data_IF_188896095866
#
_entry.id   IF_188896095866
#
_cell.length_a   1.000
_cell.length_b   1.000
_cell.length_c   1.000
_cell.angle_alpha   90.00
_cell.angle_beta   90.00
_cell.angle_gamma   90.00
#
_symmetry.space_group_name_H-M   'P 1'
#
loop_
_entity.id
_entity.type
_entity.pdbx_description
1 polymer ?
#
# COMPACT_ATOMS: atom_id res chain seq x y z
N UNK A 1 -7.23 -1.93 34.08
CA UNK A 1 -6.93 -1.03 33.01
C UNK A 1 -7.37 -1.04 31.40
N UNK A 2 -7.31 -0.15 31.21
CA UNK A 2 -7.50 -0.25 29.14
C UNK A 2 -6.36 -0.41 28.58
N UNK A 3 -6.28 -1.52 27.85
CA UNK A 3 -5.26 -1.74 26.51
C UNK A 3 -5.35 -0.52 25.58
N UNK A 4 -4.33 -0.16 25.16
CA UNK A 4 -4.50 0.74 23.88
C UNK A 4 -3.18 0.34 23.29
N UNK A 5 -2.96 0.29 21.88
CA UNK A 5 -2.35 -0.28 20.99
C UNK A 5 -1.27 1.12 20.31
N UNK A 6 -0.14 1.03 19.71
CA UNK A 6 0.24 1.86 19.10
C UNK A 6 -0.47 1.75 17.35
N UNK A 7 0.02 2.42 17.09
CA UNK A 7 -0.72 3.14 15.78
C UNK A 7 0.13 2.18 14.63
N UNK A 8 -0.43 1.59 13.49
CA UNK A 8 0.15 1.19 12.34
C UNK A 8 0.27 2.46 11.05
N UNK A 9 -0.62 3.58 11.19
CA UNK A 9 -0.54 4.56 10.67
C UNK A 9 -1.35 5.48 10.65
N UNK A 10 -1.55 6.51 10.79
CA UNK A 10 -2.84 7.61 11.39
C UNK A 10 -4.06 7.89 10.34
N UNK A 11 -3.81 6.90 9.49
CA UNK A 11 -4.91 6.91 8.56
C UNK A 11 -6.67 7.07 8.82
N UNK A 12 -6.68 6.51 9.70
CA UNK A 12 -8.17 6.73 10.41
C UNK A 12 -8.75 7.28 11.26
N UNK A 13 -7.38 8.26 11.86
CA UNK A 13 -7.70 9.62 12.41
C UNK A 13 -7.58 11.05 11.69
N UNK A 14 -6.58 10.41 10.37
CA UNK A 14 -6.74 11.61 9.64
C UNK A 14 -7.96 11.54 8.63
N UNK A 15 -8.63 10.02 8.33
CA UNK A 15 -10.16 10.59 7.35
C UNK A 15 -11.18 10.83 8.74
N UNK A 16 -11.19 10.55 9.49
CA UNK A 16 -11.72 11.09 10.56
C UNK A 16 -11.94 12.63 10.59
N UNK A 17 -10.94 13.12 10.85
CA UNK A 17 -10.26 15.01 10.79
C UNK A 17 -11.41 15.35 9.44
N UNK A 18 -11.06 14.87 8.01
CA UNK A 18 -11.48 14.92 6.68
C UNK A 18 -13.31 14.53 6.59
N UNK A 19 -13.69 14.01 7.11
CA UNK A 19 -14.92 14.45 7.97
C UNK A 19 -15.89 15.16 8.41
N UNK A 20 -14.63 15.84 9.70
CA UNK A 20 -14.90 16.65 10.36
C UNK A 20 -15.31 18.02 9.82
N UNK A 21 -14.39 18.05 8.00
CA UNK A 21 -14.19 19.07 7.33
C UNK A 21 -12.94 20.03 7.55
N UNK A 22 -11.77 19.54 8.14
CA UNK A 22 -10.65 19.76 7.92
C UNK A 22 -10.06 20.43 6.97
N UNK A 23 -10.39 20.35 5.90
CA UNK A 23 -9.79 19.93 4.61
C UNK A 23 -8.74 19.59 4.45
N UNK A 24 -7.80 20.23 3.35
CA UNK A 24 -6.65 19.32 3.29
C UNK A 24 -5.57 19.10 4.19
N UNK A 25 -5.19 18.18 4.54
CA UNK A 25 -4.27 17.84 5.80
C UNK A 25 -3.38 16.91 5.48
N UNK A 26 -1.74 17.51 6.13
CA UNK A 26 -0.99 16.01 6.68
C UNK A 26 -0.05 15.90 7.39
N UNK A 27 0.39 14.37 8.02
CA UNK A 27 1.19 14.47 8.98
C UNK A 27 2.11 13.54 9.10
N UNK A 28 3.69 13.99 9.66
CA UNK A 28 4.60 13.38 9.46
C UNK A 28 4.91 12.66 11.38
N UNK A 29 4.33 11.39 11.41
CA UNK A 29 4.57 10.68 12.44
C UNK A 29 5.40 9.62 12.88
N UNK A 30 5.30 8.99 13.96
CA UNK A 30 6.08 7.85 14.03
C UNK A 30 4.57 6.37 13.85
N UNK A 31 4.79 5.98 13.18
CA UNK A 31 4.29 4.29 13.15
C UNK A 31 4.65 2.78 13.40
N UNK A 32 4.23 1.93 14.09
CA UNK A 32 4.35 1.03 14.85
C UNK A 32 3.57 -0.15 14.29
N UNK A 33 4.81 -1.27 13.36
CA UNK A 33 4.54 -2.65 12.69
C UNK A 33 5.33 -3.48 13.42
N UNK A 34 4.53 -4.67 13.83
CA UNK A 34 5.17 -5.60 15.26
C UNK A 34 5.94 -6.54 13.73
N UNK A 35 7.32 -7.45 14.20
CA UNK A 35 7.66 -8.42 13.40
C UNK A 35 8.64 -7.54 12.07
N UNK A 36 8.35 -6.53 11.72
CA UNK A 36 8.72 -6.08 10.36
C UNK A 36 10.03 -5.27 11.05
N UNK A 37 10.83 -6.76 10.70
CA UNK A 37 12.46 -5.83 11.14
C UNK A 37 13.48 -6.59 10.18
N UNK A 38 14.39 -5.76 9.52
CA UNK A 38 14.79 -6.11 8.38
C UNK A 38 15.49 -5.07 7.59
N UNK A 39 16.02 -5.52 6.25
CA UNK A 39 17.40 -4.36 5.69
C UNK A 39 16.59 -2.96 5.09
N UNK A 40 15.32 -3.02 4.77
CA UNK A 40 13.93 -1.79 5.10
C UNK A 40 13.03 -1.32 5.78
N UNK A 41 13.03 -2.25 6.92
CA UNK A 41 12.42 -2.39 8.16
C UNK A 41 12.51 -2.10 9.00
N UNK A 42 12.19 -1.29 10.15
CA UNK A 42 12.50 -1.18 11.48
C UNK A 42 10.89 -1.34 12.51
N UNK A 43 10.35 -1.62 13.24
CA UNK A 43 9.18 -1.99 13.74
C UNK A 43 8.87 -0.49 14.37
N UNK A 44 9.69 0.54 14.68
CA UNK A 44 9.24 1.78 15.13
C UNK A 44 9.90 2.61 13.80
N UNK A 45 8.97 3.08 12.45
CA UNK A 45 9.42 4.18 11.30
C UNK A 45 8.72 5.45 11.70
N UNK A 46 8.85 5.88 10.40
CA UNK A 46 8.65 7.85 10.60
C UNK A 46 7.94 7.67 8.92
N UNK A 47 6.40 7.72 9.07
CA UNK A 47 5.52 8.26 7.97
C UNK A 47 5.04 9.47 7.67
N UNK A 48 5.06 10.22 6.46
CA UNK A 48 4.50 11.24 6.06
C UNK A 48 3.48 10.88 5.49
N UNK A 49 1.78 11.73 6.11
CA UNK A 49 0.52 10.47 5.32
C UNK A 49 -0.24 12.06 4.91
N UNK A 50 -0.87 12.21 3.98
CA UNK A 50 -1.66 13.21 3.35
C UNK A 50 -2.97 12.84 2.73
N UNK A 51 -3.66 13.76 2.74
CA UNK A 51 -4.98 13.61 2.28
C UNK A 51 -5.34 15.35 1.35
N UNK A 52 -6.41 14.82 -0.24
CA UNK A 52 -6.57 16.55 -0.72
C UNK A 52 -7.61 15.83 -1.09
N UNK A 53 -8.48 16.39 -0.68
CA UNK A 53 -9.91 16.67 -1.25
C UNK A 53 -10.15 17.25 -2.31
N UNK A 54 -10.90 16.73 -3.51
CA UNK A 54 -10.97 16.75 -4.91
C UNK A 54 -10.09 16.46 -5.72
N UNK A 55 -9.42 15.58 -5.44
CA UNK A 55 -7.84 14.63 -6.22
C UNK A 55 -8.71 13.35 -6.16
N UNK A 56 -8.29 12.89 -7.01
CA UNK A 56 -8.36 11.61 -7.19
C UNK A 56 -7.01 10.42 -7.14
N UNK A 57 -6.64 9.23 -7.57
CA UNK A 57 -5.51 8.52 -7.26
C UNK A 57 -4.14 9.62 -8.42
N UNK A 58 -5.12 9.61 -9.48
CA UNK A 58 -3.93 10.24 -10.85
C UNK A 58 -3.41 11.37 -10.51
N UNK A 59 -4.68 12.38 -9.80
CA UNK A 59 -3.82 13.79 -9.02
C UNK A 59 -2.90 13.61 -8.34
N UNK A 60 -2.73 12.96 -7.20
CA UNK A 60 -1.96 12.93 -6.38
C UNK A 60 -0.72 11.75 -6.42
N UNK A 61 -0.61 11.32 -7.48
CA UNK A 61 0.33 10.71 -8.04
C UNK A 61 1.17 11.71 -8.70
N UNK A 62 0.47 12.53 -9.00
CA UNK A 62 1.37 13.84 -10.39
C UNK A 62 1.92 14.95 -9.35
N UNK A 63 1.32 14.92 -7.66
CA UNK A 63 1.80 15.53 -6.28
C UNK A 63 2.87 14.65 -6.15
N UNK A 64 2.98 13.92 -5.90
CA UNK A 64 3.98 12.66 -5.39
C UNK A 64 5.20 12.93 -6.38
N UNK A 65 5.11 12.64 -7.74
CA UNK A 65 5.80 13.00 -8.41
C UNK A 65 7.11 14.02 -8.58
N UNK A 66 6.09 15.30 -8.29
CA UNK A 66 6.82 16.56 -7.87
C UNK A 66 7.77 16.54 -6.73
N UNK A 67 7.55 15.93 -5.52
CA UNK A 67 7.95 15.70 -4.16
C UNK A 67 9.34 14.51 -4.85
N UNK A 68 8.92 13.69 -5.33
CA UNK A 68 9.85 12.44 -5.52
C UNK A 68 11.36 13.05 -6.76
N UNK A 69 10.85 14.08 -7.36
CA UNK A 69 11.60 14.99 -7.82
C UNK A 69 12.46 15.26 -7.22
N UNK A 70 12.02 16.37 -6.56
CA UNK A 70 12.78 17.62 -5.38
C UNK A 70 13.65 16.75 -4.65
N UNK A 71 13.57 15.74 -3.83
CA UNK A 71 13.67 14.82 -2.75
C UNK A 71 15.34 13.99 -3.48
N UNK A 72 14.76 13.03 -4.43
CA UNK A 72 15.86 12.38 -4.81
C UNK A 72 16.51 12.63 -6.27
N UNK A 73 16.35 14.17 -6.64
CA UNK A 73 16.76 14.31 -7.50
C UNK A 73 16.73 13.54 -8.74
N UNK A 74 15.53 12.90 -9.43
CA UNK A 74 15.48 12.38 -10.37
C UNK A 74 14.70 13.12 -11.31
N UNK A 75 14.45 12.36 -12.13
CA UNK A 75 13.87 12.57 -13.72
C UNK A 75 12.50 12.14 -13.28
N UNK A 76 11.18 12.77 -13.76
CA UNK A 76 9.85 12.44 -13.77
C UNK A 76 9.66 10.99 -13.63
N UNK A 77 8.80 10.52 -13.11
CA UNK A 77 8.79 9.08 -12.55
C UNK A 77 7.99 8.39 -13.72
N UNK A 78 8.29 7.01 -13.92
CA UNK A 78 7.25 6.32 -14.94
C UNK A 78 5.97 6.09 -13.93
N UNK A 79 5.36 5.77 -15.15
CA UNK A 79 3.71 5.17 -14.41
C UNK A 79 3.32 3.94 -15.70
N UNK A 80 2.95 2.90 -14.49
CA UNK A 80 2.06 1.70 -15.46
C UNK A 80 0.86 1.08 -14.42
N UNK A 81 -0.16 0.28 -15.69
CA UNK A 81 -1.01 -0.47 -14.18
C UNK A 81 -0.45 -1.80 -13.71
N UNK A 82 -1.16 -1.63 -12.90
CA UNK A 82 -0.89 -3.60 -12.59
C UNK A 82 -1.04 -4.45 -13.69
N UNK A 83 -2.09 -4.44 -14.17
CA UNK A 83 -2.16 -5.61 -15.21
C UNK A 83 -1.21 -5.54 -16.30
N UNK A 84 -0.65 -4.25 -16.55
CA UNK A 84 0.32 -4.04 -17.71
C UNK A 84 1.52 -4.79 -17.21
N UNK A 85 2.27 -4.47 -15.73
CA UNK A 85 3.00 -4.42 -15.25
C UNK A 85 3.07 -6.29 -15.40
N UNK A 86 1.94 -6.88 -15.15
CA UNK A 86 2.20 -8.60 -15.10
C UNK A 86 2.16 -8.52 -16.49
N UNK A 87 1.64 -8.35 -17.50
CA UNK A 87 1.78 -8.24 -19.02
C UNK A 87 3.21 -8.49 -19.77
N UNK A 88 3.42 -7.26 -19.14
CA UNK A 88 4.95 -7.00 -19.56
C UNK A 88 6.20 -7.97 -19.06
N UNK A 89 5.96 -8.32 -17.76
CA UNK A 89 7.26 -8.94 -16.99
C UNK A 89 6.89 -10.55 -17.12
N UNK A 90 5.58 -10.86 -17.08
CA UNK A 90 5.07 -12.54 -16.88
C UNK A 90 4.25 -13.16 -17.55
N UNK A 91 4.19 -12.27 -18.69
CA UNK A 91 3.43 -12.42 -20.26
C UNK A 91 1.75 -13.07 -20.10
N UNK A 92 1.34 -12.60 -18.61
CA UNK A 92 0.16 -13.32 -18.02
C UNK A 92 -1.37 -12.18 -17.44
N UNK A 93 -2.57 -12.41 -17.77
CA UNK A 93 -3.14 -10.88 -17.82
C UNK A 93 -3.39 -11.07 -16.00
N UNK A 94 -3.30 -10.48 -14.75
CA UNK A 94 -3.74 -10.69 -13.86
C UNK A 94 -5.40 -10.63 -13.11
N UNK A 95 -5.58 -9.66 -14.15
CA UNK A 95 -6.88 -9.45 -14.10
C UNK A 95 -8.05 -10.51 -14.37
N UNK A 96 -7.81 -11.74 -14.91
CA UNK A 96 -8.26 -12.79 -15.69
C UNK A 96 -7.86 -14.17 -15.22
N UNK A 97 -6.52 -14.04 -14.60
CA UNK A 97 -5.95 -15.12 -14.68
C UNK A 97 -6.52 -15.91 -13.58
N UNK A 98 -6.82 -17.31 -13.63
CA UNK A 98 -7.46 -18.46 -12.80
C UNK A 98 -6.10 -18.86 -11.76
N UNK A 99 -6.81 -19.50 -10.48
CA UNK A 99 -5.50 -19.41 -9.30
C UNK A 99 -4.77 -20.75 -9.73
N UNK A 100 -4.85 -21.69 -10.53
CA UNK A 100 -4.21 -22.90 -11.22
C UNK A 100 -3.23 -22.37 -12.36
N UNK A 101 -3.53 -21.38 -13.09
CA UNK A 101 -2.26 -20.46 -13.89
C UNK A 101 -1.21 -19.76 -13.17
N UNK A 102 -1.56 -18.71 -12.06
CA UNK A 102 -0.71 -18.19 -11.05
C UNK A 102 0.16 -19.41 -10.04
N UNK A 103 -0.69 -20.25 -10.18
CA UNK A 103 0.20 -21.42 -9.43
C UNK A 103 1.24 -22.01 -10.42
N UNK A 104 0.92 -22.28 -11.50
CA UNK A 104 1.91 -23.05 -12.18
C UNK A 104 2.97 -22.02 -13.00
N UNK A 105 2.67 -20.99 -12.90
CA UNK A 105 3.00 -19.39 -13.38
C UNK A 105 4.33 -19.53 -12.31
N UNK A 106 3.92 -19.41 -10.77
CA UNK A 106 5.11 -19.59 -9.60
C UNK A 106 5.28 -20.59 -9.52
N UNK A 107 5.03 -21.81 -9.77
CA UNK A 107 6.03 -22.93 -9.67
C UNK A 107 7.31 -22.99 -10.79
N UNK A 108 6.96 -22.54 -12.13
CA UNK A 108 8.05 -22.01 -13.23
C UNK A 108 9.02 -21.01 -12.69
N UNK A 109 8.58 -20.29 -11.60
CA UNK A 109 9.60 -18.96 -11.26
C UNK A 109 10.27 -19.68 -10.35
N UNK A 110 10.58 -20.99 -9.43
CA UNK A 110 10.72 -21.31 -8.26
C UNK A 110 10.22 -20.32 -7.14
N UNK A 111 9.07 -19.87 -6.92
CA UNK A 111 8.61 -19.42 -5.54
C UNK A 111 8.41 -20.16 -4.62
N UNK A 112 9.06 -21.44 -4.17
CA UNK A 112 8.83 -22.44 -3.25
C UNK A 112 7.71 -23.37 -3.12
N UNK A 113 8.34 -24.52 -2.86
CA UNK A 113 6.94 -25.52 -2.30
C UNK A 113 6.00 -25.11 -2.06
N UNK A 114 5.70 -24.44 -1.67
CA UNK A 114 4.36 -24.06 -0.80
C UNK A 114 3.29 -22.80 -1.64
N UNK A 115 3.69 -22.77 -2.90
CA UNK A 115 2.85 -22.33 -3.88
C UNK A 115 2.03 -23.12 -4.28
N UNK A 116 2.43 -24.58 -4.96
CA UNK A 116 1.81 -25.68 -5.27
C UNK A 116 0.85 -26.26 -4.72
N UNK A 117 0.53 -25.28 -3.49
CA UNK A 117 -0.20 -25.85 -2.53
C UNK A 117 -1.37 -24.45 -2.06
N UNK A 118 -1.13 -23.43 -2.36
CA UNK A 118 -1.58 -22.19 -1.95
C UNK A 118 -2.97 -22.09 -2.68
N UNK A 119 -4.11 -21.35 -1.79
CA UNK A 119 -4.85 -21.30 -2.38
C UNK A 119 -6.09 -20.01 -2.23
N UNK A 120 -5.29 -18.97 -1.94
CA UNK A 120 -5.86 -17.52 -1.74
C UNK A 120 -4.97 -17.09 -2.98
N UNK A 121 -5.42 -16.59 -3.90
CA UNK A 121 -5.29 -15.76 -5.30
C UNK A 121 -4.50 -14.21 -5.39
N UNK A 122 -4.50 -13.99 -4.14
CA UNK A 122 -3.65 -12.35 -4.66
C UNK A 122 -2.31 -12.81 -3.51
N UNK A 123 -2.35 -14.00 -2.62
CA UNK A 123 -1.51 -14.28 -2.36
C UNK A 123 -0.09 -14.24 -3.29
N UNK A 124 -0.87 -15.25 -4.21
CA UNK A 124 0.13 -15.79 -5.58
C UNK A 124 0.59 -14.48 -6.50
N UNK A 125 -0.73 -13.60 -6.28
CA UNK A 125 -0.25 -12.28 -7.31
C UNK A 125 0.93 -11.61 -6.41
N UNK A 126 0.84 -11.55 -5.52
CA UNK A 126 1.74 -10.73 -4.61
C UNK A 126 2.94 -11.54 -4.23
N UNK A 127 3.47 -12.62 -4.20
CA UNK A 127 4.65 -13.65 -4.11
C UNK A 127 5.06 -12.75 -5.88
N UNK A 128 4.70 -13.07 -7.22
CA UNK A 128 4.72 -12.62 -8.66
C UNK A 128 5.01 -11.41 -8.47
N UNK A 129 4.53 -10.57 -8.08
CA UNK A 129 5.30 -8.80 -7.73
C UNK A 129 6.22 -9.33 -7.36
N UNK A 130 6.04 -8.98 -5.90
CA UNK A 130 7.49 -8.35 -5.31
C UNK A 130 8.78 -9.62 -5.84
N UNK A 131 8.47 -10.90 -6.16
CA UNK A 131 9.81 -11.70 -6.41
C UNK A 131 10.23 -11.00 -8.12
N UNK A 132 9.15 -11.10 -8.68
CA UNK A 132 9.34 -10.94 -10.39
C UNK A 132 9.16 -9.70 -10.91
N UNK A 133 8.31 -8.83 -10.30
CA UNK A 133 8.32 -7.90 -10.88
C UNK A 133 9.09 -6.72 -10.63
N UNK A 134 8.52 -6.30 -9.05
CA UNK A 134 9.42 -5.31 -8.28
C UNK A 134 10.90 -5.06 -8.52
N UNK A 135 11.66 -5.96 -8.85
CA UNK A 135 12.67 -6.29 -8.99
C UNK A 135 13.51 -5.71 -10.36
N UNK A 136 12.63 -5.52 -11.03
CA UNK A 136 12.77 -4.86 -12.64
C UNK A 136 12.58 -3.73 -12.95
N UNK A 137 11.82 -3.08 -11.91
CA UNK A 137 10.63 -1.87 -12.18
C UNK A 137 11.22 -0.11 -11.71
N UNK A 138 11.38 0.54 -11.65
CA UNK A 138 12.01 1.61 -10.74
C UNK A 138 13.22 1.80 -10.87
N UNK A 139 14.22 1.36 -11.48
CA UNK A 139 15.47 1.21 -11.40
C UNK A 139 16.34 1.96 -11.91
N UNK A 140 16.16 3.52 -12.53
CA UNK A 140 16.93 4.49 -12.89
C UNK A 140 15.74 5.62 -12.46
N UNK A 141 14.88 5.79 -12.66
CA UNK A 141 13.93 6.50 -11.87
C UNK A 141 12.50 6.17 -10.79
N UNK A 142 11.85 6.82 -10.26
CA UNK A 142 10.95 5.88 -9.10
C UNK A 142 9.67 5.91 -10.64
N UNK A 143 8.57 4.42 -10.27
CA UNK A 143 7.94 4.20 -11.20
C UNK A 143 6.38 3.88 -9.91
N UNK A 144 5.41 4.40 -10.67
CA UNK A 144 3.89 4.25 -9.73
C UNK A 144 3.38 3.50 -10.74
N UNK A 145 3.07 2.25 -10.15
CA UNK A 145 1.85 1.43 -10.16
C UNK A 145 1.12 1.48 -9.71
N UNK A 146 -0.34 1.49 -10.47
CA UNK A 146 -1.61 1.58 -10.06
C UNK A 146 -2.45 1.07 -10.72
N UNK A 147 -3.84 1.00 -10.72
CA UNK A 147 -5.07 0.55 -10.94
C UNK A 147 -4.88 -1.18 -10.33
N UNK A 148 -5.08 -1.67 -8.87
CA UNK A 148 -4.38 -3.22 -8.42
C UNK A 148 -5.97 -3.63 -8.24
N UNK A 149 -6.03 -5.24 -8.31
CA UNK A 149 -6.93 -5.71 -8.61
C UNK A 149 -7.93 -5.43 -7.41
N UNK A 150 -8.94 -5.24 -7.54
CA UNK A 150 -10.53 -5.17 -6.42
C UNK A 150 -10.70 -6.27 -5.73
N UNK A 151 -9.79 -6.99 -5.98
CA UNK A 151 -9.68 -7.82 -4.50
C UNK A 151 -8.49 -7.44 -3.65
N UNK A 152 -7.53 -6.14 -3.90
CA UNK A 152 -6.26 -5.99 -3.04
C UNK A 152 -6.52 -4.34 -3.34
N UNK A 153 -8.32 -3.71 -2.96
CA UNK A 153 -8.67 -2.71 -2.91
C UNK A 153 -7.90 -1.78 -1.53
N UNK A 154 -7.79 -2.83 -0.61
CA UNK A 154 -7.89 -2.31 0.45
C UNK A 154 -8.58 -1.23 1.25
N UNK A 155 -8.38 0.54 1.49
CA UNK A 155 -9.18 1.09 1.93
C UNK A 155 -9.82 2.27 0.82
N UNK A 156 -9.24 1.42 -0.98
CA UNK A 156 -9.21 2.40 -2.08
C UNK A 156 -10.57 2.35 -2.40
N UNK A 157 -11.31 3.19 -3.19
CA UNK A 157 -12.60 2.99 -4.36
C UNK A 157 -12.73 1.89 -5.20
N UNK A 158 -13.51 0.94 -5.70
CA UNK A 158 -13.67 0.39 -7.21
C UNK A 158 -13.62 1.31 -8.32
N UNK A 159 -12.87 1.19 -9.46
CA UNK A 159 -13.29 2.50 -10.23
C UNK A 159 -14.60 1.95 -10.96
N UNK A 160 -15.01 3.69 -11.03
CA UNK A 160 -15.94 3.15 -11.85
C UNK A 160 -16.25 3.15 -13.15
N UNK A 161 -14.52 3.26 -13.89
CA UNK A 161 -14.69 2.41 -15.28
C UNK A 161 -14.77 1.05 -15.68
N UNK A 162 -13.88 0.35 -14.40
CA UNK A 162 -13.30 -1.09 -14.22
C UNK A 162 -13.77 -1.59 -13.27
N UNK A 163 -14.63 -2.38 -13.14
CA UNK A 163 -15.27 -2.91 -11.64
C UNK A 163 -14.13 -3.94 -11.23
N UNK A 164 -13.48 -4.18 -12.26
CA UNK A 164 -11.83 -5.44 -11.98
C UNK A 164 -10.71 -5.13 -11.28
N UNK A 165 -10.65 -3.05 -11.58
CA UNK A 165 -9.85 -2.65 -10.60
C UNK A 165 -10.14 -1.73 -9.63
N UNK A 166 -9.37 -1.47 -8.68
CA UNK A 166 -9.27 -0.37 -7.21
C UNK A 166 -8.61 0.50 -7.98
N UNK A 167 -8.80 2.31 -7.41
CA UNK A 167 -8.31 3.33 -7.72
C UNK A 167 -7.12 3.39 -6.25
N UNK A 168 -5.92 2.04 -6.61
CA UNK A 168 -5.24 2.62 -6.12
C UNK A 168 -3.36 2.83 -6.06
N UNK A 169 -2.72 3.19 -5.95
CA UNK A 169 -1.69 3.44 -6.36
C UNK A 169 -0.48 2.95 -5.33
N UNK A 170 1.06 2.61 -5.83
CA UNK A 170 2.05 2.12 -5.06
C UNK A 170 3.21 3.00 -5.83
N UNK A 171 4.35 3.49 -5.45
CA UNK A 171 5.40 4.07 -5.70
C UNK A 171 6.50 3.19 -5.70
N UNK A 172 7.15 2.52 -6.18
CA UNK A 172 8.69 1.91 -6.24
C UNK A 172 9.85 2.82 -6.79
N UNK A 173 11.31 2.58 -6.10
CA UNK A 173 11.96 3.21 -6.75
C UNK A 173 13.38 2.01 -6.24
N UNK A 174 14.28 1.65 -6.76
CA UNK A 174 15.29 0.68 -6.66
C UNK A 174 15.06 -0.51 -6.27
N UNK A 175 13.96 -1.00 -6.16
CA UNK A 175 13.09 -2.74 -5.59
C UNK A 175 12.77 -2.24 -4.35
N UNK A 176 11.93 -0.91 -4.31
CA UNK A 176 11.42 -0.46 -2.56
C UNK A 176 10.41 -0.03 -2.86
N UNK A 177 9.48 -0.32 -2.30
CA UNK A 177 8.51 0.32 -2.29
C UNK A 177 8.64 1.66 -1.07
N UNK A 178 8.14 2.36 -2.05
CA UNK A 178 8.22 4.43 -0.79
C UNK A 178 6.96 4.50 -0.51
N UNK A 179 5.92 4.48 -1.20
CA UNK A 179 4.67 5.04 -1.07
C UNK A 179 3.35 4.16 -1.24
N UNK A 180 1.99 4.00 -0.50
CA UNK A 180 0.81 3.09 -1.23
C UNK A 180 -0.31 4.47 -1.19
N UNK A 181 -1.00 4.95 -1.72
CA UNK A 181 -2.37 5.60 -2.20
C UNK A 181 -3.14 5.61 -2.77
N UNK A 182 -4.18 6.10 -2.22
CA UNK A 182 -5.73 5.57 -2.94
C UNK A 182 -6.72 6.87 -2.96
N UNK A 183 -7.32 6.58 -4.05
CA UNK A 183 -8.93 7.37 -3.90
C UNK A 183 -9.94 6.66 -2.92
N UNK A 184 -10.05 7.50 -1.76
CA UNK A 184 -10.47 6.83 -0.88
C UNK A 184 -11.85 6.41 -0.86
N UNK A 185 -12.69 5.21 -0.18
CA UNK A 185 -13.42 4.83 0.14
C UNK A 185 -14.38 5.70 0.69
N UNK A 186 -15.37 5.97 0.45
CA UNK A 186 -16.28 7.17 1.26
C UNK A 186 -17.52 6.40 1.63
N UNK A 187 -17.79 5.08 0.81
CA UNK A 187 -19.64 3.85 1.69
C UNK A 187 -18.56 3.63 2.88
N UNK A 188 -19.18 3.90 4.13
CA UNK A 188 -19.42 3.51 5.35
C UNK A 188 -19.87 1.91 5.18
N UNK A 189 -21.14 1.70 4.41
CA UNK A 189 -21.14 0.01 4.65
C UNK A 189 -20.18 -0.96 3.99
N UNK A 190 -20.10 -0.35 2.57
CA UNK A 190 -19.06 -1.24 2.00
C UNK A 190 -17.35 -1.50 3.13
N UNK A 191 -16.91 -0.38 3.28
CA UNK A 191 -15.82 -0.44 4.44
C UNK A 191 -16.02 -1.22 5.47
N UNK A 192 -16.91 -0.72 6.20
CA UNK A 192 -17.33 -1.84 7.33
C UNK A 192 -17.59 -3.77 7.06
N UNK A 193 -18.14 -3.84 5.61
CA UNK A 193 -18.37 -5.62 5.07
C UNK A 193 -16.80 -5.61 4.27
N UNK A 194 -15.76 -4.81 3.98
CA UNK A 194 -14.43 -5.40 3.74
C UNK A 194 -13.59 -5.57 5.34
N UNK A 195 -13.95 -4.91 5.84
CA UNK A 195 -13.52 -5.24 7.58
C UNK A 195 -13.58 -6.64 8.24
N UNK A 196 -15.05 -6.98 8.13
CA UNK A 196 -15.57 -7.95 8.18
C UNK A 196 -14.99 -9.24 7.85
N UNK A 197 -15.05 -8.84 6.36
CA UNK A 197 -14.37 -10.00 5.14
C UNK A 197 -12.64 -10.40 5.64
N UNK A 198 -11.91 -9.07 5.90
CA UNK A 198 -10.59 -9.25 6.65
C UNK A 198 -10.57 -10.19 7.83
N UNK A 199 -11.34 -9.67 8.77
CA UNK A 199 -11.46 -10.57 10.05
C UNK A 199 -11.67 -12.04 9.62
N UNK A 200 -12.38 -12.33 8.49
CA UNK A 200 -12.45 -13.80 8.27
C UNK A 200 -11.60 -14.69 7.68
N UNK A 201 -10.71 -14.00 6.70
CA UNK A 201 -9.59 -14.31 6.56
C UNK A 201 -8.61 -14.21 7.79
N UNK A 202 -8.58 -13.56 8.61
CA UNK A 202 -7.26 -13.79 9.50
C UNK A 202 -7.97 -14.84 10.19
N UNK A 203 -8.87 -15.25 10.68
CA UNK A 203 -9.65 -16.11 11.78
C UNK A 203 -9.52 -17.57 10.76
N UNK A 204 -9.38 -18.08 9.43
CA UNK A 204 -8.90 -18.62 8.47
C UNK A 204 -8.07 -18.87 8.57
N UNK A 205 -6.76 -18.25 8.32
CA UNK A 205 -5.73 -17.92 8.68
C UNK A 205 -5.00 -18.16 10.09
N UNK A 206 -5.88 -18.47 11.01
CA UNK A 206 -5.78 -19.10 12.75
C UNK A 206 -5.26 -17.68 12.97
N UNK A 207 -5.18 -16.69 12.80
CA UNK A 207 -4.89 -15.22 13.59
C UNK A 207 -6.24 -14.26 14.59
N UNK A 208 -6.30 -13.83 15.34
CA UNK A 208 -7.19 -13.16 16.41
C UNK A 208 -7.94 -12.37 15.48
N UNK A 209 -8.71 -12.05 15.18
CA UNK A 209 -9.59 -10.72 14.68
C UNK A 209 -9.49 -9.70 15.10
N UNK A 210 -9.75 -8.49 14.55
CA UNK A 210 -8.80 -7.22 14.83
C UNK A 210 -10.69 -6.16 15.20
N UNK A 211 -10.22 -5.96 16.37
CA UNK A 211 -11.38 -4.63 16.68
C UNK A 211 -11.76 -3.74 15.54
N UNK A 212 -13.21 -3.92 14.87
CA UNK A 212 -13.58 -2.65 13.81
C UNK A 212 -13.62 -1.77 14.57
N UNK A 213 -12.82 -0.48 14.31
CA UNK A 213 -12.97 0.86 14.16
C UNK A 213 -14.30 1.51 14.11
N UNK A 214 -15.09 1.27 14.57
CA UNK A 214 -16.12 1.96 14.80
C UNK A 214 -16.75 3.37 14.82
N UNK A 215 -15.42 4.28 15.29
CA UNK A 215 -15.71 5.47 15.28
C UNK A 215 -15.10 6.13 13.73
N UNK A 216 -14.24 5.45 12.94
CA UNK A 216 -14.27 5.48 11.57
C UNK A 216 -15.19 5.44 10.56
N UNK A 217 -16.10 4.24 10.91
CA UNK A 217 -17.05 3.57 10.32
C UNK A 217 -18.33 4.81 10.31
N UNK A 218 -19.05 5.50 11.79
CA UNK A 218 -19.83 6.34 12.13
C UNK A 218 -19.17 8.24 11.29
N UNK A 219 -17.66 8.35 11.09
CA UNK A 219 -17.70 8.90 10.48
C UNK A 219 -17.27 9.23 8.89
N UNK A 220 -17.30 8.11 8.33
CA UNK A 220 -17.65 7.75 7.20
C UNK A 220 -18.92 7.80 6.27
N UNK A 221 -20.17 7.50 7.71
CA UNK A 221 -21.56 7.62 7.45
C UNK A 221 -22.02 8.91 7.40
N UNK A 222 -21.38 9.87 8.48
CA UNK A 222 -21.50 11.28 8.35
C UNK A 222 -20.84 12.02 7.20
N UNK A 223 -19.86 11.47 6.44
CA UNK A 223 -19.58 11.84 4.89
C UNK A 223 -18.13 12.39 4.80
N UNK A 224 -17.46 11.48 4.25
CA UNK A 224 -16.03 11.78 3.97
C UNK A 224 -15.96 12.86 2.66
N UNK A 225 -15.40 13.58 2.55
CA UNK A 225 -15.65 14.31 1.04
C UNK A 225 -15.04 13.57 0.07
N UNK A 226 -14.81 13.61 -1.32
CA UNK A 226 -14.30 13.34 -2.07
C UNK A 226 -12.72 13.45 -2.34
N UNK A 227 -11.78 12.50 -1.55
CA UNK A 227 -10.41 12.66 -1.78
C UNK A 227 -9.50 11.80 -1.87
N UNK A 228 -8.26 12.08 -2.60
CA UNK A 228 -7.28 11.20 -2.32
C UNK A 228 -6.16 11.38 -1.21
N UNK A 229 -5.73 9.68 -0.86
CA UNK A 229 -4.89 10.00 0.30
C UNK A 229 -3.47 8.98 0.28
N UNK A 230 -2.40 9.42 0.70
CA UNK A 230 -1.28 8.41 0.34
C UNK A 230 -0.47 8.35 1.42
N UNK A 231 0.29 7.31 2.03
CA UNK A 231 1.02 7.21 3.31
C UNK A 231 2.91 7.22 2.44
N UNK A 232 3.65 7.81 2.87
CA UNK A 232 4.63 7.74 2.51
C UNK A 232 5.83 7.45 3.46
N UNK A 233 6.72 6.29 3.41
CA UNK A 233 7.51 5.56 4.47
C UNK A 233 9.05 6.90 4.27
N UNK A 234 9.29 7.61 5.28
CA UNK A 234 9.91 8.74 5.07
C UNK A 234 11.35 8.09 4.97
N UNK A 235 11.77 7.14 5.86
CA UNK A 235 13.04 6.46 6.44
C UNK A 235 13.65 5.63 5.25
N UNK A 236 12.83 5.22 4.05
CA UNK A 236 13.27 4.78 3.35
C UNK A 236 13.67 5.74 2.07
N UNK A 237 12.78 6.88 1.86
CA UNK A 237 13.04 8.00 1.30
C UNK A 237 14.05 8.59 1.24
N UNK A 238 14.53 8.78 3.04
CA UNK A 238 15.91 9.54 3.25
C UNK A 238 16.82 8.32 2.87
N UNK A 239 17.19 7.02 3.15
CA UNK A 239 17.79 5.83 2.36
C UNK A 239 17.98 6.30 1.36
N UNK A 240 17.35 6.28 0.21
CA UNK A 240 17.36 6.63 -0.89
C UNK A 240 17.94 8.23 -1.29
N UNK A 241 17.51 9.19 -1.01
CA UNK A 241 18.49 10.44 -1.27
C UNK A 241 19.85 10.22 -0.42
N UNK A 242 19.96 9.45 0.21
CA UNK A 242 21.54 9.58 1.08
C UNK A 242 22.04 8.21 0.30
N UNK A 243 21.61 7.73 -0.44
CA UNK A 243 22.38 6.42 -1.62
C UNK A 243 22.81 5.66 0.13
N UNK A 244 22.17 5.41 0.75
CA UNK A 244 21.97 3.93 1.70
C UNK A 244 21.50 2.80 1.66
N UNK A 245 22.00 1.61 2.18
CA UNK A 245 21.62 1.12 1.17
C UNK A 245 20.70 0.01 2.68
N UNK A 246 20.72 0.30 3.91
CA UNK A 246 20.13 -0.07 5.07
C UNK A 246 19.36 0.62 6.00
N UNK A 247 18.32 0.57 6.06
CA UNK A 247 17.26 1.54 7.08
C UNK A 247 17.76 1.66 8.28
N UNK A 248 18.43 1.08 9.23
CA UNK A 248 19.98 1.49 10.45
C UNK A 248 20.99 2.93 9.92
N UNK A 249 20.69 3.22 9.12
CA UNK A 249 22.05 3.90 7.97
C UNK A 249 21.36 5.60 8.85
N UNK A 250 19.93 5.16 8.80
CA UNK A 250 19.35 6.46 8.48
C UNK A 250 18.17 6.54 9.92
N UNK A 251 17.80 6.07 10.79
CA UNK A 251 17.54 5.61 12.14
C UNK A 251 18.35 5.92 12.71
N UNK A 252 18.35 6.89 13.91
CA UNK A 252 19.31 6.96 15.31
C UNK A 252 19.53 5.32 16.10
N UNK A 253 17.82 5.31 16.30
CA UNK A 253 18.13 4.12 16.92
C UNK A 253 17.19 2.44 16.64
N UNK A 254 18.09 1.79 15.46
CA UNK A 254 16.93 0.95 15.17
C UNK A 254 16.92 -0.65 15.90
N UNK A 255 15.76 -1.35 16.37
CA UNK A 255 15.36 -2.02 16.99
C UNK A 255 16.80 -3.41 17.69
N UNK A 256 17.71 -3.11 17.06
CA UNK A 256 18.58 -4.35 17.89
C UNK A 256 19.56 -3.45 18.54
N UNK A 257 19.73 -1.79 18.65
CA UNK A 257 20.46 -1.24 19.05
C UNK A 257 19.45 0.12 20.58
N UNK A 258 18.16 -0.36 20.48
CA UNK A 258 17.30 0.34 21.31
C UNK A 258 17.37 -0.35 22.53
#
# INVERSE_FOLDING_TARGET
GKTLYLQTSPEFHMKRLLCAGSGAIFQICKSFRNEESGRYHNPEFTMLEWYRPGFNHIDLMAEMDVLLQQVLNTAPSDSMSYQQAFIEHLAIDPLTADLEQLRQLAMSHDLGDFVATEQDHDTLLQLLFCFKIEPKIGLERPIMIYDFPASQAALAQISPADSRVAERFEVYYRGIELANGFHELADSDEQHDRFKIDNQKRVAAGLAPQPIDLHLIAALNAGLPDCAGVALGIDRLIMLALDQTHIDQVIAFEVQRS
#
